data_IF_379858689804
#
_entry.id   IF_379858689804
#
_cell.length_a   1.000
_cell.length_b   1.000
_cell.length_c   1.000
_cell.angle_alpha   90.00
_cell.angle_beta   90.00
_cell.angle_gamma   90.00
#
_symmetry.space_group_name_H-M   'P 1'
#
loop_
_entity.id
_entity.type
_entity.pdbx_description
1 polymer ?
#
# COMPACT_ATOMS: atom_id res chain seq x y z
N UNK A 1 -8.10 2.25 -15.13
CA UNK A 1 -7.64 2.10 -14.21
C UNK A 1 -6.04 2.67 -14.09
N UNK A 2 -5.27 3.37 -13.58
CA UNK A 2 -3.68 2.91 -13.22
C UNK A 2 -3.35 1.98 -12.61
N UNK A 3 -2.37 1.00 -13.09
CA UNK A 3 -2.24 -0.04 -11.71
C UNK A 3 -0.91 0.31 -11.11
N UNK A 4 -1.00 0.61 -9.76
CA UNK A 4 0.17 1.20 -8.77
C UNK A 4 0.85 -0.12 -8.53
N UNK A 5 0.40 -1.20 -7.85
CA UNK A 5 0.55 -1.94 -7.29
C UNK A 5 0.23 -3.21 -8.08
N UNK A 6 1.05 -4.51 -8.24
CA UNK A 6 0.10 -6.00 -8.78
C UNK A 6 1.27 -6.85 -7.96
N UNK A 7 0.26 -8.08 -7.86
CA UNK A 7 0.94 -9.46 -7.27
C UNK A 7 0.30 -10.00 -7.95
N UNK A 8 1.06 -11.13 -8.82
CA UNK A 8 0.32 -12.55 -9.48
C UNK A 8 1.52 -13.67 -8.99
N UNK A 9 2.62 -13.45 -8.34
CA UNK A 9 3.23 -14.53 -8.14
C UNK A 9 4.39 -14.13 -6.96
N UNK A 10 4.98 -15.30 -6.67
CA UNK A 10 6.32 -14.94 -5.62
C UNK A 10 7.56 -14.27 -6.24
N UNK A 11 7.33 -13.52 -7.41
CA UNK A 11 8.80 -14.16 -8.34
C UNK A 11 9.30 -12.61 -7.80
N UNK A 12 8.98 -11.61 -7.03
CA UNK A 12 9.65 -10.11 -6.85
C UNK A 12 9.41 -9.95 -5.24
N UNK A 13 10.48 -10.12 -4.86
CA UNK A 13 10.80 -9.32 -3.20
C UNK A 13 9.97 -8.13 -3.13
N UNK A 14 8.79 -7.93 -2.28
CA UNK A 14 8.71 -6.63 -1.83
C UNK A 14 8.80 -6.36 -0.35
N UNK A 15 10.01 -7.25 0.23
CA UNK A 15 10.88 -7.22 1.20
C UNK A 15 11.92 -5.57 0.37
N UNK A 16 11.65 -4.60 0.83
CA UNK A 16 12.25 -3.71 -0.18
C UNK A 16 12.36 -2.44 1.14
N UNK A 17 13.73 -1.43 0.82
CA UNK A 17 13.87 -0.44 1.93
C UNK A 17 13.64 1.04 1.30
N UNK A 18 13.27 1.90 1.67
CA UNK A 18 12.51 3.12 1.73
C UNK A 18 12.97 3.79 0.21
N UNK A 19 14.02 3.57 0.21
CA UNK A 19 14.42 4.26 -1.58
C UNK A 19 13.99 3.50 -2.60
N UNK A 20 13.80 2.29 -2.57
CA UNK A 20 12.87 1.57 -3.39
C UNK A 20 11.57 1.77 -3.38
N UNK A 21 11.20 1.45 -2.07
CA UNK A 21 9.23 1.76 -2.75
C UNK A 21 9.20 3.19 -2.53
N UNK A 22 9.81 4.40 -2.52
CA UNK A 22 10.24 5.35 -2.83
C UNK A 22 10.07 5.75 -4.56
N UNK A 23 11.19 4.82 -5.24
CA UNK A 23 11.57 4.98 -6.44
C UNK A 23 10.63 3.96 -7.48
N UNK A 24 10.39 2.58 -7.19
CA UNK A 24 9.57 1.90 -7.93
C UNK A 24 10.30 1.01 -7.71
N UNK A 25 9.91 -0.57 -7.81
CA UNK A 25 10.63 -1.74 -7.98
C UNK A 25 9.78 -2.56 -8.99
N UNK A 26 9.97 -3.87 -9.75
CA UNK A 26 9.58 -4.86 -10.40
C UNK A 26 9.31 -5.06 -11.57
N UNK A 27 8.69 -5.42 -12.41
CA UNK A 27 8.13 -5.61 -13.69
C UNK A 27 7.10 -5.58 -13.68
N UNK A 28 6.48 -4.15 -14.60
CA UNK A 28 5.03 -3.81 -15.34
C UNK A 28 4.74 -5.39 -15.57
N UNK A 29 3.42 -5.01 -15.44
CA UNK A 29 2.20 -6.18 -16.45
C UNK A 29 2.99 -7.49 -15.49
N UNK A 30 3.19 -7.76 -14.21
CA UNK A 30 3.87 -8.88 -13.42
C UNK A 30 3.45 -8.34 -11.94
N UNK A 31 4.88 -8.81 -11.38
CA UNK A 31 4.99 -8.17 -9.74
C UNK A 31 5.46 -6.67 -9.63
N UNK A 32 5.11 -5.60 -8.88
CA UNK A 32 5.52 -4.48 -9.11
C UNK A 32 4.55 -3.26 -8.23
N UNK A 33 5.66 -2.35 -7.81
CA UNK A 33 5.45 -1.61 -7.49
C UNK A 33 6.05 -0.28 -7.96
N UNK A 34 4.88 0.85 -8.29
CA UNK A 34 5.25 2.10 -8.90
C UNK A 34 5.74 3.15 -8.27
N UNK A 35 5.74 3.14 -7.02
CA UNK A 35 6.53 3.91 -6.70
C UNK A 35 5.56 5.26 -5.65
N UNK A 36 6.22 5.21 -4.48
CA UNK A 36 5.43 6.64 -3.47
C UNK A 36 5.49 7.49 -4.49
N UNK A 37 7.05 8.01 -4.32
CA UNK A 37 7.04 9.66 -5.69
C UNK A 37 5.85 9.80 -6.81
N UNK A 38 6.47 8.81 -7.42
CA UNK A 38 4.79 8.53 -8.68
C UNK A 38 3.48 8.78 -7.99
N UNK A 39 3.34 8.16 -7.33
CA UNK A 39 1.91 8.06 -6.63
C UNK A 39 1.50 9.56 -6.42
N UNK A 40 2.87 10.13 -5.53
CA UNK A 40 2.48 11.41 -5.07
C UNK A 40 2.05 12.31 -5.92
N UNK A 41 2.66 12.49 -6.92
CA UNK A 41 2.51 13.31 -8.27
C UNK A 41 1.31 12.81 -8.77
N UNK A 42 0.46 11.36 -9.49
CA UNK A 42 -0.61 11.17 -9.63
C UNK A 42 -1.31 11.80 -8.81
N UNK A 43 -1.76 11.51 -7.59
CA UNK A 43 -2.91 11.88 -6.81
C UNK A 43 -3.09 13.17 -6.47
N UNK A 44 -1.50 14.25 -6.29
CA UNK A 44 -1.66 15.97 -6.41
C UNK A 44 -2.28 16.71 -7.92
N UNK A 45 -1.99 15.78 -8.80
CA UNK A 45 -2.26 16.22 -10.27
C UNK A 45 -4.15 16.47 -10.58
N UNK A 46 -4.74 15.73 -9.72
CA UNK A 46 -6.47 15.21 -10.20
C UNK A 46 -7.06 14.69 -8.85
N UNK A 47 -8.01 14.47 -8.75
CA UNK A 47 -8.80 13.31 -8.15
C UNK A 47 -9.03 11.94 -8.63
N UNK A 48 -8.38 11.38 -7.83
CA UNK A 48 -8.43 9.82 -8.31
C UNK A 48 -9.07 8.77 -7.47
N UNK A 49 -9.95 7.49 -7.81
CA UNK A 49 -10.84 6.84 -7.04
C UNK A 49 -9.72 5.79 -6.76
N UNK A 50 -9.76 5.14 -5.55
CA UNK A 50 -8.45 3.60 -5.83
C UNK A 50 -9.35 2.43 -6.04
N UNK A 51 -9.12 1.77 -6.20
CA UNK A 51 -9.59 0.12 -5.75
C UNK A 51 -8.74 -1.23 -6.21
N UNK A 52 -8.77 -1.71 -4.76
CA UNK A 52 -8.26 -3.14 -4.77
C UNK A 52 -8.92 -4.25 -5.13
N UNK A 53 -8.08 -4.98 -5.77
CA UNK A 53 -8.76 -6.60 -6.21
C UNK A 53 -7.65 -7.54 -5.80
N UNK A 54 -8.22 -8.04 -5.36
CA UNK A 54 -7.96 -9.55 -4.96
C UNK A 54 -8.30 -10.86 -5.00
N UNK A 55 -7.72 -11.71 -5.17
CA UNK A 55 -8.45 -13.31 -6.08
C UNK A 55 -8.27 -14.28 -4.55
N UNK A 56 -9.21 -14.62 -4.34
CA UNK A 56 -9.43 -15.77 -3.27
C UNK A 56 -10.07 -17.02 -3.22
N UNK A 57 -9.32 -17.89 -3.03
CA UNK A 57 -9.72 -19.25 -3.76
C UNK A 57 -10.76 -19.19 -4.90
N UNK A 58 -10.08 -18.73 -6.32
CA UNK A 58 -10.61 -18.58 -7.37
C UNK A 58 -12.01 -17.82 -6.95
N UNK A 59 -11.97 -16.41 -6.29
CA UNK A 59 -13.34 -15.70 -6.31
C UNK A 59 -12.63 -14.26 -6.44
N UNK A 60 -12.81 -12.81 -7.09
CA UNK A 60 -12.68 -12.13 -7.09
C UNK A 60 -13.32 -11.22 -5.78
N UNK A 61 -12.65 -10.15 -5.30
CA UNK A 61 -13.26 -9.24 -4.26
C UNK A 61 -12.11 -7.56 -4.75
N UNK A 62 -13.47 -6.67 -4.74
CA UNK A 62 -12.89 -5.52 -4.80
C UNK A 62 -13.41 -4.44 -3.77
N UNK A 63 -12.74 -3.36 -3.66
CA UNK A 63 -13.13 -2.71 -2.33
C UNK A 63 -12.99 -1.26 -3.30
N UNK A 64 -13.65 -0.52 -3.33
CA UNK A 64 -13.35 1.05 -4.05
C UNK A 64 -13.45 2.03 -3.07
N UNK A 65 -12.84 3.42 -3.20
CA UNK A 65 -12.90 4.23 -2.19
C UNK A 65 -12.97 5.36 -3.41
N UNK A 66 -13.43 6.78 -3.24
CA UNK A 66 -14.04 7.51 -4.37
C UNK A 66 -12.96 8.67 -4.33
N UNK A 67 -12.32 9.00 -3.33
CA UNK A 67 -10.97 9.64 -3.09
C UNK A 67 -9.63 8.86 -2.74
N UNK A 68 -8.77 9.36 -3.59
CA UNK A 68 -7.64 8.71 -2.75
C UNK A 68 -6.01 9.36 -3.02
N UNK A 69 -5.67 10.04 -2.06
CA UNK A 69 -4.16 10.90 -1.79
C UNK A 69 -3.20 10.30 -1.39
N UNK A 70 -1.81 10.76 -1.70
CA UNK A 70 -0.52 10.54 -1.27
C UNK A 70 0.06 11.74 -0.54
N UNK A 71 0.27 11.62 0.44
CA UNK A 71 1.26 13.23 0.57
C UNK A 71 2.86 12.97 0.24
N UNK A 72 3.24 13.93 0.91
CA UNK A 72 4.94 14.16 0.11
C UNK A 72 5.48 13.15 1.06
N UNK A 73 6.81 13.17 0.26
CA UNK A 73 8.04 12.54 1.34
C UNK A 73 8.08 13.60 2.50
N UNK A 74 7.95 14.29 2.68
CA UNK A 74 8.26 15.23 3.86
C UNK A 74 7.03 14.58 5.45
N UNK A 75 5.91 14.42 4.53
CA UNK A 75 4.77 13.80 5.04
C UNK A 75 4.81 12.11 5.28
N UNK A 76 5.73 11.48 4.86
CA UNK A 76 5.92 10.35 4.91
C UNK A 76 5.32 9.63 4.13
N UNK A 77 4.96 10.54 2.59
CA UNK A 77 4.06 9.59 2.13
C UNK A 77 2.59 9.23 2.49
N UNK A 78 2.25 9.59 3.90
CA UNK A 78 0.70 9.49 3.97
C UNK A 78 -0.21 9.24 3.38
N UNK A 79 -1.16 8.08 4.04
CA UNK A 79 -1.99 7.71 3.00
C UNK A 79 -3.50 8.25 3.24
N UNK A 80 -4.57 8.40 2.48
CA UNK A 80 -6.29 9.14 2.70
C UNK A 80 -6.97 8.54 1.86
N UNK A 81 -7.93 7.95 2.34
CA UNK A 81 -8.60 7.72 1.43
C UNK A 81 -10.14 8.22 2.06
N UNK A 82 -11.01 8.25 1.13
CA UNK A 82 -12.43 8.22 1.62
C UNK A 82 -13.56 7.72 0.43
N UNK A 83 -14.69 7.97 0.93
CA UNK A 83 -15.97 7.38 0.31
C UNK A 83 -15.85 6.24 -0.26
N UNK A 84 -15.78 5.02 0.49
CA UNK A 84 -15.80 3.60 0.82
C UNK A 84 -17.01 3.01 0.13
N UNK A 85 -16.65 2.21 -0.73
CA UNK A 85 -17.83 1.64 -1.93
C UNK A 85 -17.27 0.48 -1.50
N UNK A 86 -18.09 -0.82 -1.06
CA UNK A 86 -17.34 -2.30 -0.41
C UNK A 86 -18.62 -3.34 0.06
N UNK A 87 -18.79 -4.26 -0.38
CA UNK A 87 -19.77 -4.89 0.33
C UNK A 87 -19.72 -5.82 1.80
N UNK A 88 -18.13 -5.57 2.27
CA UNK A 88 -17.53 -6.50 3.11
C UNK A 88 -16.99 -4.91 4.11
N UNK A 89 -16.51 -5.40 4.97
CA UNK A 89 -15.21 -4.10 5.57
C UNK A 89 -14.04 -3.49 5.24
N UNK A 90 -14.10 -1.70 4.82
CA UNK A 90 -13.31 -1.32 4.76
C UNK A 90 -11.95 -1.55 5.15
N UNK A 91 -11.27 -2.19 4.44
CA UNK A 91 -9.55 -2.53 4.75
C UNK A 91 -8.96 -1.72 4.99
N UNK A 92 -9.33 -0.51 4.77
CA UNK A 92 -8.52 1.13 4.81
C UNK A 92 -8.52 1.48 5.98
N UNK A 93 -9.46 1.11 6.66
CA UNK A 93 -9.89 2.14 7.77
C UNK A 93 -8.92 2.51 8.73
N UNK A 94 -7.98 1.30 9.03
CA UNK A 94 -6.86 1.77 10.17
C UNK A 94 -5.79 1.90 9.81
N UNK A 95 -5.29 1.73 8.23
CA UNK A 95 -4.50 2.45 7.34
C UNK A 95 -4.86 4.19 7.19
N UNK A 96 -5.78 4.41 7.31
CA UNK A 96 -6.52 5.64 6.69
C UNK A 96 -5.34 6.89 7.75
N UNK A 97 -5.06 7.57 7.03
CA UNK A 97 -3.91 8.66 7.48
C UNK A 97 -2.63 8.16 8.10
N UNK A 98 -2.59 7.33 8.01
CA UNK A 98 -0.73 6.45 8.45
C UNK A 98 0.17 6.87 7.35
N UNK A 99 1.15 7.07 8.06
CA UNK A 99 2.77 7.31 7.59
C UNK A 99 3.00 5.89 7.00
N UNK A 100 4.12 5.68 5.56
CA UNK A 100 4.26 5.18 5.13
C UNK A 100 5.72 4.69 5.92
N UNK A 101 5.61 3.06 6.32
CA UNK A 101 6.79 2.48 7.07
C UNK A 101 7.60 1.49 5.92
N UNK A 102 8.86 1.43 6.03
CA UNK A 102 9.54 0.49 5.69
C UNK A 102 10.68 -0.28 6.43
N UNK A 103 11.20 -1.75 6.20
CA UNK A 103 12.71 -2.20 7.59
C UNK A 103 13.19 -1.31 8.12
N UNK A 104 13.91 -0.28 6.87
CA UNK A 104 14.76 0.80 7.77
C UNK A 104 13.86 2.14 8.01
N UNK A 105 13.32 2.07 7.50
CA UNK A 105 12.52 3.26 8.15
C UNK A 105 11.14 3.04 9.04
N UNK A 106 10.95 3.25 10.21
CA UNK A 106 9.75 2.88 11.44
C UNK A 106 8.96 4.38 11.47
N UNK A 107 8.11 4.10 11.30
CA UNK A 107 6.49 5.83 11.11
C UNK A 107 4.95 5.54 11.64
N UNK A 108 5.58 3.48 11.57
CA UNK A 108 3.90 3.56 12.40
C UNK A 108 3.62 3.80 13.80
N UNK A 109 2.60 3.38 14.16
CA UNK A 109 1.79 3.89 15.21
C UNK A 109 2.74 3.03 16.89
N UNK A 110 3.39 1.95 16.89
CA UNK A 110 3.43 0.75 17.64
C UNK A 110 4.90 1.52 18.53
N UNK A 111 4.58 1.42 19.94
CA UNK A 111 5.80 1.91 20.52
C UNK A 111 6.82 0.97 20.86
N UNK A 112 6.71 -0.12 20.69
CA UNK A 112 7.91 -0.75 20.83
C UNK A 112 8.35 -1.73 19.74
N UNK A 113 7.60 -1.71 18.80
CA UNK A 113 8.14 -2.83 17.81
C UNK A 113 7.89 -1.50 16.32
N UNK A 114 8.71 -2.53 15.25
CA UNK A 114 8.15 -1.85 13.87
C UNK A 114 7.17 -2.95 13.05
N UNK A 115 6.11 -2.76 13.36
CA UNK A 115 5.43 -3.44 12.38
C UNK A 115 6.04 -3.62 10.65
N UNK A 116 6.73 -2.59 9.85
CA UNK A 116 7.70 -3.04 8.53
C UNK A 116 8.87 -3.88 8.98
N UNK A 117 9.24 -4.49 10.22
CA UNK A 117 10.40 -4.91 10.20
C UNK A 117 9.73 -6.03 11.10
N UNK A 118 8.47 -6.48 11.41
CA UNK A 118 8.23 -7.74 11.84
C UNK A 118 7.38 -8.43 10.76
N UNK A 119 6.86 -7.66 9.85
CA UNK A 119 6.58 -8.37 8.60
C UNK A 119 6.83 -8.10 6.85
N UNK A 120 8.47 -7.10 7.63
CA UNK A 120 9.33 -7.39 6.35
C UNK A 120 9.15 -7.05 4.78
N UNK A 121 8.27 -6.24 5.06
CA UNK A 121 7.47 -5.37 3.88
C UNK A 121 7.02 -3.63 4.05
N UNK A 122 6.86 -2.91 3.10
CA UNK A 122 6.43 -1.86 3.05
C UNK A 122 4.59 -1.53 3.21
N UNK A 123 4.18 -0.75 4.26
CA UNK A 123 2.77 -0.36 3.96
C UNK A 123 2.27 0.67 5.09
N UNK A 124 1.31 1.21 4.67
CA UNK A 124 0.89 2.47 5.68
C UNK A 124 0.57 1.50 6.85
N UNK A 125 1.45 1.55 8.00
CA UNK A 125 0.83 0.11 8.62
C UNK A 125 0.57 1.49 9.76
N UNK A 126 -0.64 0.75 11.15
CA UNK A 126 -1.01 1.53 12.58
C UNK A 126 -0.06 0.74 12.95
N UNK A 127 -1.17 -0.45 14.19
CA UNK A 127 -0.93 -1.26 15.36
C UNK A 127 -0.76 -2.75 15.28
N UNK A 128 -0.97 -3.13 13.87
CA UNK A 128 -0.04 -3.47 12.85
C UNK A 128 -1.10 -2.87 11.44
N UNK A 129 -1.82 -4.00 11.36
CA UNK A 129 -2.46 -3.58 9.91
C UNK A 129 -3.91 -4.38 9.84
N UNK A 130 -4.73 -4.09 9.28
CA UNK A 130 -6.22 -4.99 8.82
C UNK A 130 -5.81 -5.76 7.65
N UNK A 131 -4.50 -4.96 6.74
CA UNK A 131 -4.50 -5.85 5.52
C UNK A 131 -2.84 -5.21 4.91
N UNK A 132 -2.46 -6.87 4.21
CA UNK A 132 -0.58 -6.29 3.97
C UNK A 132 -0.65 -6.64 2.68
N UNK A 133 -1.01 -6.21 1.21
CA UNK A 133 -0.52 -6.86 0.19
C UNK A 133 0.64 -6.37 -0.06
N UNK A 134 1.03 -5.72 0.26
CA UNK A 134 2.80 -5.90 0.15
C UNK A 134 3.72 -6.81 0.88
N UNK A 135 3.09 -7.39 1.78
CA UNK A 135 3.63 -9.33 2.61
C UNK A 135 4.44 -9.72 1.27
N UNK A 136 4.47 -11.34 2.38
CA UNK A 136 5.03 -12.35 1.71
C UNK A 136 3.87 -12.85 0.59
N UNK A 137 4.29 -13.45 -0.30
CA UNK A 137 2.88 -13.23 -1.12
C UNK A 137 2.79 -15.17 -1.13
N UNK A 138 1.12 -15.01 -1.30
CA UNK A 138 0.33 -16.47 -0.84
C UNK A 138 -0.10 -16.58 0.82
N UNK A 139 0.63 -15.67 1.69
CA UNK A 139 0.29 -15.54 3.15
C UNK A 139 -1.26 -14.86 3.36
#
# INVERSE_FOLDING_TARGET
WIVIQQRVDGSQSFNQLWDEYKSGFGVYDKNFWLGLEKMHQLTTSADYRLRFEVLINGVWYSDEYDHFTIKSETQKYSFHVSGYIGDKWDVSDLHNGMMFSTPDQDNDQLPSASCASVYISGNWFNQCDHQNLNGEYGT
#
